data_IF_165474076335
#
_entry.id   IF_165474076335
#
_cell.length_a   1.000
_cell.length_b   1.000
_cell.length_c   1.000
_cell.angle_alpha   90.00
_cell.angle_beta   90.00
_cell.angle_gamma   90.00
#
_symmetry.space_group_name_H-M   'P 1'
#
loop_
_entity.id
_entity.type
_entity.pdbx_description
1 polymer ?
#
# COMPACT_ATOMS: atom_id res chain seq x y z
N UNK A 1 -26.60 14.40 5.47
CA UNK A 1 -25.11 13.64 5.50
C UNK A 1 -25.23 12.54 6.55
N UNK A 2 -25.37 11.59 6.08
CA UNK A 2 -25.02 10.32 7.26
C UNK A 2 -23.77 9.86 7.00
N UNK A 3 -22.60 9.67 7.88
CA UNK A 3 -21.61 9.50 7.62
C UNK A 3 -21.56 8.05 8.33
N UNK A 4 -21.16 6.83 8.05
CA UNK A 4 -21.08 5.59 8.40
C UNK A 4 -19.37 4.72 8.76
N UNK A 5 -19.58 3.64 9.23
CA UNK A 5 -18.18 3.30 8.66
C UNK A 5 -18.07 2.66 7.66
N UNK A 6 -16.92 2.64 7.18
CA UNK A 6 -16.78 1.92 5.55
C UNK A 6 -16.66 -0.05 5.92
N UNK A 7 -17.08 -0.63 5.01
CA UNK A 7 -16.85 -2.02 5.18
C UNK A 7 -16.28 -2.56 3.79
N UNK A 8 -15.67 -3.64 3.96
CA UNK A 8 -14.83 -4.23 2.72
C UNK A 8 -15.57 -4.23 1.32
N UNK A 9 -17.19 -4.00 1.28
CA UNK A 9 -17.54 -3.66 0.21
C UNK A 9 -18.03 -2.61 -0.68
N UNK A 10 -17.27 -1.28 0.11
CA UNK A 10 -17.52 -0.05 -0.21
C UNK A 10 -16.08 0.35 -1.41
N UNK A 11 -15.23 -0.70 -1.74
CA UNK A 11 -14.05 -0.62 -2.11
C UNK A 11 -14.44 0.37 -3.35
N UNK A 12 -15.30 -0.72 -4.15
CA UNK A 12 -15.78 -0.07 -5.56
C UNK A 12 -16.01 1.90 -5.38
N UNK A 13 -17.17 1.22 -4.74
CA UNK A 13 -17.57 2.78 -3.96
C UNK A 13 -16.48 3.77 -4.40
N UNK A 14 -16.01 4.15 -3.20
CA UNK A 14 -14.74 4.65 -3.01
C UNK A 14 -13.86 4.78 -3.84
N UNK A 15 -13.50 4.10 -4.68
CA UNK A 15 -12.66 3.89 -6.18
C UNK A 15 -13.53 5.13 -7.06
N UNK A 16 -14.36 4.80 -7.44
CA UNK A 16 -15.61 5.63 -7.94
C UNK A 16 -15.69 7.46 -7.56
N UNK A 17 -16.00 7.31 -6.27
CA UNK A 17 -15.81 8.76 -5.86
C UNK A 17 -14.21 9.30 -6.10
N UNK A 18 -13.25 8.61 -6.10
CA UNK A 18 -11.87 9.01 -6.13
C UNK A 18 -11.51 9.16 -7.94
N UNK A 19 -11.99 8.51 -8.50
CA UNK A 19 -12.00 8.73 -9.71
C UNK A 19 -12.45 9.32 -10.25
N UNK A 20 -14.02 9.69 -10.21
CA UNK A 20 -14.75 11.10 -10.40
C UNK A 20 -14.08 11.95 -9.87
N UNK A 21 -13.00 12.16 -8.72
CA UNK A 21 -12.00 13.42 -8.67
C UNK A 21 -10.99 13.96 -10.25
N UNK A 22 -11.02 12.86 -10.93
CA UNK A 22 -10.13 13.49 -12.04
C UNK A 22 -11.13 13.00 -13.35
N UNK A 23 -10.63 13.66 -14.17
CA UNK A 23 -10.86 14.15 -15.85
C UNK A 23 -11.30 12.86 -16.56
N UNK A 24 -10.54 11.69 -16.11
CA UNK A 24 -11.08 9.96 -16.64
C UNK A 24 -10.43 9.16 -15.85
N UNK A 25 -10.24 8.05 -15.72
CA UNK A 25 -9.78 6.80 -14.79
C UNK A 25 -8.49 6.57 -15.60
N UNK A 26 -8.24 6.93 -16.42
CA UNK A 26 -7.05 7.11 -17.20
C UNK A 26 -6.31 8.14 -16.89
N UNK A 27 -6.74 9.59 -16.34
CA UNK A 27 -6.30 10.59 -15.73
C UNK A 27 -5.48 10.07 -14.15
N UNK A 28 -6.53 9.48 -13.75
CA UNK A 28 -6.23 8.81 -12.22
C UNK A 28 -5.31 7.89 -12.36
N UNK A 29 -5.33 7.09 -12.89
CA UNK A 29 -4.16 6.70 -12.98
C UNK A 29 -2.62 6.77 -12.92
N UNK A 30 -2.62 7.52 -14.41
CA UNK A 30 -1.43 8.67 -14.63
C UNK A 30 -0.93 9.51 -13.20
N UNK A 31 -1.98 9.96 -12.37
CA UNK A 31 -1.90 10.78 -11.52
C UNK A 31 -1.32 10.00 -9.69
N UNK A 32 -1.96 8.37 -9.63
CA UNK A 32 -1.27 7.40 -8.86
C UNK A 32 -0.10 7.15 -9.22
N UNK A 33 0.26 6.78 -10.72
CA UNK A 33 1.82 5.89 -11.24
C UNK A 33 2.64 6.80 -10.94
N UNK A 34 2.00 7.88 -10.95
CA UNK A 34 3.26 9.32 -11.44
C UNK A 34 3.71 9.76 -9.50
N UNK A 35 3.09 10.03 -8.59
CA UNK A 35 3.02 9.73 -7.01
C UNK A 35 3.90 8.77 -6.50
N UNK A 36 3.36 7.39 -7.02
CA UNK A 36 4.38 6.68 -6.27
C UNK A 36 5.71 6.85 -6.91
N UNK A 37 5.70 6.58 -8.43
CA UNK A 37 7.16 6.73 -8.91
C UNK A 37 8.18 7.69 -8.16
N UNK A 38 7.45 9.22 -7.99
CA UNK A 38 8.26 10.42 -7.23
C UNK A 38 8.45 9.83 -6.01
N UNK A 39 7.53 9.13 -4.98
CA UNK A 39 7.97 9.13 -3.62
C UNK A 39 8.88 7.94 -3.27
N UNK A 40 9.14 6.68 -4.59
CA UNK A 40 10.10 5.85 -3.78
C UNK A 40 11.34 6.70 -4.89
N UNK A 41 11.50 7.20 -5.43
CA UNK A 41 12.71 7.88 -6.14
C UNK A 41 12.53 9.40 -4.75
N UNK A 42 12.13 9.64 -3.98
CA UNK A 42 12.33 10.76 -3.06
C UNK A 42 13.27 9.66 -1.80
N UNK A 43 12.76 8.30 -1.64
CA UNK A 43 13.17 7.51 -0.58
C UNK A 43 14.30 7.14 -0.96
N UNK A 44 14.62 6.60 -2.47
CA UNK A 44 15.62 6.51 -2.84
C UNK A 44 17.04 7.77 -2.31
N UNK A 45 16.53 8.75 -2.51
CA UNK A 45 17.28 10.09 -2.47
C UNK A 45 17.73 9.81 -0.93
N UNK A 46 16.59 9.67 -0.21
CA UNK A 46 16.83 9.72 1.19
C UNK A 46 18.15 8.64 1.65
N UNK A 47 18.67 7.54 1.12
CA UNK A 47 19.07 6.34 1.28
C UNK A 47 18.10 5.09 1.56
N UNK A 48 16.99 5.75 1.66
CA UNK A 48 16.09 4.44 2.25
C UNK A 48 16.35 3.22 1.31
N UNK A 49 16.29 2.10 2.17
CA UNK A 49 16.74 0.68 1.07
C UNK A 49 15.49 -0.22 0.71
N UNK A 50 14.46 0.39 1.48
CA UNK A 50 13.31 -1.52 0.78
C UNK A 50 12.28 -0.11 1.45
N UNK A 51 10.56 -0.62 0.57
CA UNK A 51 9.65 0.09 1.02
C UNK A 51 8.70 -1.13 0.92
N UNK A 52 7.46 -1.38 1.85
CA UNK A 52 7.06 -2.01 1.98
C UNK A 52 5.03 -1.37 2.06
N UNK A 53 4.40 -2.08 1.61
CA UNK A 53 3.08 -1.45 1.10
C UNK A 53 1.71 -2.88 1.46
N UNK A 54 0.76 -2.57 2.17
CA UNK A 54 -0.61 -3.38 1.57
C UNK A 54 -1.07 -2.52 1.16
N UNK A 55 -1.39 -3.38 -0.12
CA UNK A 55 -1.70 -2.42 -1.69
C UNK A 55 -1.93 -3.34 -2.54
N UNK A 56 -2.85 -2.81 -3.37
CA UNK A 56 -3.45 -3.88 -4.53
C UNK A 56 -2.61 -5.00 -5.23
N UNK A 57 -2.90 -6.43 -5.11
CA UNK A 57 -1.58 -7.18 -6.15
C UNK A 57 -1.51 -7.15 -7.42
N UNK A 58 -2.12 -6.36 -8.29
CA UNK A 58 -2.39 -6.01 -9.68
C UNK A 58 -1.73 -4.88 -10.16
N UNK A 59 -1.91 -3.46 -9.22
CA UNK A 59 -1.34 -2.59 -9.10
C UNK A 59 -0.33 -2.24 -8.73
N UNK A 60 0.56 -2.64 -8.04
CA UNK A 60 1.66 -2.17 -7.23
C UNK A 60 3.05 -3.30 -7.86
N UNK A 61 2.78 -3.94 -8.51
CA UNK A 61 4.06 -4.77 -9.53
C UNK A 61 4.42 -3.69 -10.75
N UNK A 62 3.53 -3.16 -10.94
CA UNK A 62 3.66 -1.84 -12.13
C UNK A 62 5.20 -1.19 -11.73
N UNK A 63 5.26 -1.34 -10.58
CA UNK A 63 6.65 0.13 -9.85
C UNK A 63 7.81 -0.98 -9.24
N UNK A 64 7.38 -2.67 -9.76
CA UNK A 64 9.01 -3.25 -9.02
C UNK A 64 8.22 -3.99 -7.75
N UNK A 65 7.28 -3.61 -7.26
CA UNK A 65 6.76 -4.35 -5.92
C UNK A 65 6.53 -6.02 -6.10
N UNK A 66 6.92 -6.80 -4.93
CA UNK A 66 6.80 -8.35 -5.12
C UNK A 66 6.22 -8.64 -3.71
N UNK A 67 5.59 -9.90 -3.61
CA UNK A 67 5.04 -10.39 -2.97
C UNK A 67 5.58 -10.17 -1.40
N UNK A 68 5.55 -9.93 -0.39
CA UNK A 68 6.56 -9.49 0.97
C UNK A 68 7.03 -11.34 1.48
N UNK A 69 6.19 -11.93 1.52
CA UNK A 69 6.20 -13.19 2.36
C UNK A 69 7.36 -14.09 1.00
N UNK A 70 7.53 -14.00 0.32
CA UNK A 70 8.51 -14.30 -1.21
C UNK A 70 9.82 -14.12 -0.53
N UNK A 71 10.13 -13.03 0.42
CA UNK A 71 11.29 -12.79 1.33
C UNK A 71 11.48 -12.91 2.14
N UNK A 72 10.76 -13.61 2.95
CA UNK A 72 10.34 -13.70 4.41
C UNK A 72 9.66 -12.42 5.09
N UNK A 73 8.73 -11.59 4.89
CA UNK A 73 8.54 -10.60 5.05
C UNK A 73 7.26 -10.88 5.65
N UNK A 74 6.46 -10.80 7.35
CA UNK A 74 5.54 -10.84 7.38
C UNK A 74 4.69 -9.45 8.06
N UNK A 75 3.62 -9.57 7.91
CA UNK A 75 2.87 -8.01 8.45
C UNK A 75 1.72 -9.51 9.77
N UNK A 76 1.89 -9.09 10.63
CA UNK A 76 0.34 -9.92 11.81
C UNK A 76 -0.20 -8.59 12.15
N UNK A 77 0.01 -7.16 12.13
CA UNK A 77 -0.99 -6.65 12.34
C UNK A 77 -2.04 -6.60 11.13
N UNK A 78 -1.76 -6.64 9.98
CA UNK A 78 -2.98 -6.65 8.84
C UNK A 78 -3.22 -8.16 8.53
N UNK A 79 -5.17 -7.80 8.46
CA UNK A 79 -5.55 -8.72 8.37
C UNK A 79 -5.75 -9.31 6.99
N UNK A 80 -5.15 -8.55 5.98
CA UNK A 80 -5.68 -8.72 4.68
C UNK A 80 -4.82 -10.05 4.17
N UNK A 81 -5.08 -10.20 2.46
CA UNK A 81 -4.36 -11.65 2.07
C UNK A 81 -2.63 -11.23 2.42
N UNK A 82 -2.19 -12.56 2.23
CA UNK A 82 -1.07 -12.07 2.00
C UNK A 82 -0.69 -11.77 0.65
N UNK A 83 -1.23 -11.78 -0.58
CA UNK A 83 -0.71 -11.20 -1.99
C UNK A 83 -0.72 -9.55 -1.87
N UNK A 84 -1.45 -9.15 -0.68
CA UNK A 84 -1.50 -7.59 -0.66
C UNK A 84 -0.47 -6.94 0.24
N UNK A 85 0.27 -8.09 0.92
CA UNK A 85 1.78 -7.17 1.57
C UNK A 85 2.62 -7.65 0.39
N UNK A 86 3.15 -6.28 -0.08
CA UNK A 86 3.92 -6.34 -1.12
C UNK A 86 5.69 -5.44 -0.41
N UNK A 87 6.66 -5.92 -1.23
CA UNK A 87 8.02 -5.26 -0.49
C UNK A 87 8.25 -5.16 -2.27
N UNK A 88 9.33 -3.84 -1.82
CA UNK A 88 10.09 -3.07 -2.63
C UNK A 88 11.75 -3.05 -2.52
N UNK A 89 12.84 -3.81 -3.23
CA UNK A 89 14.11 -3.43 -2.48
C UNK A 89 14.53 -1.72 -3.64
N UNK A 90 14.95 -0.68 -3.49
CA UNK A 90 15.16 0.55 -4.02
C UNK A 90 16.69 0.20 -4.38
N UNK A 91 17.34 -0.37 -3.91
CA UNK A 91 18.98 -0.31 -3.82
C UNK A 91 19.42 -1.19 -4.71
N UNK A 92 18.76 -2.23 -5.19
CA UNK A 92 18.86 -3.57 -5.36
C UNK A 92 19.52 -4.25 -4.44
N UNK A 93 19.73 -4.09 -2.76
CA UNK A 93 19.94 -4.87 -1.81
C UNK A 93 19.02 -5.87 -1.28
N UNK A 94 19.67 -6.77 -0.57
CA UNK A 94 18.74 -7.73 0.30
C UNK A 94 17.88 -6.59 1.47
N UNK A 95 16.48 -7.69 0.67
CA UNK A 95 15.33 -7.55 1.65
C UNK A 95 15.50 -7.72 3.28
N UNK A 96 14.90 -6.72 4.30
CA UNK A 96 15.21 -7.68 5.30
C UNK A 96 14.33 -8.39 5.60
N UNK A 97 14.54 -9.50 6.34
CA UNK A 97 13.49 -10.48 7.02
C UNK A 97 12.90 -10.32 7.70
N UNK A 98 11.85 -10.77 8.49
CA UNK A 98 11.03 -10.92 9.99
C UNK A 98 9.05 -10.43 9.67
N UNK A 99 9.04 -9.64 10.79
CA UNK A 99 7.21 -9.12 11.20
C UNK A 99 7.80 -7.69 10.88
N UNK A 100 7.03 -7.23 10.03
CA UNK A 100 7.31 -5.69 9.97
C UNK A 100 6.10 -5.02 11.08
N UNK A 101 6.43 -4.28 11.24
CA UNK A 101 5.48 -2.96 12.11
C UNK A 101 5.15 -1.91 11.74
N UNK A 102 4.31 -1.80 12.06
CA UNK A 102 4.07 0.05 12.05
C UNK A 102 3.97 0.64 12.90
N UNK A 103 4.70 1.86 12.74
CA UNK A 103 4.59 3.33 13.80
C UNK A 103 3.03 3.27 15.10
N UNK A 104 3.90 3.47 16.13
CA UNK A 104 2.89 3.47 17.44
C UNK A 104 1.55 4.17 16.84
N UNK A 105 1.28 5.47 16.30
CA UNK A 105 0.47 5.99 16.09
C UNK A 105 -0.54 5.20 14.43
N UNK A 106 -0.13 4.57 13.78
CA UNK A 106 -0.71 3.19 12.69
C UNK A 106 -0.68 2.09 13.30
N UNK A 107 -0.11 1.74 14.29
CA UNK A 107 -0.34 0.32 15.15
C UNK A 107 -1.60 0.15 15.80
N UNK A 108 -1.72 1.45 16.44
CA UNK A 108 -3.21 1.86 17.34
C UNK A 108 -4.29 1.99 16.32
N UNK A 109 -3.99 2.71 15.35
CA UNK A 109 -5.13 3.47 14.47
C UNK A 109 -5.79 1.58 13.58
N UNK A 110 -4.58 0.53 13.76
CA UNK A 110 -5.16 -0.78 12.99
C UNK A 110 -5.76 -1.82 13.74
N UNK A 111 -5.11 -1.54 14.97
CA UNK A 111 -5.84 -2.21 16.72
C UNK A 111 -7.38 -1.22 16.71
N UNK A 112 -7.48 -0.35 16.52
CA UNK A 112 -8.81 0.41 16.94
C UNK A 112 -9.55 0.17 15.40
N UNK A 113 -9.20 -0.13 14.52
CA UNK A 113 -10.17 -0.45 13.22
C UNK A 113 -10.59 -2.26 13.64
N UNK A 114 -12.15 -2.05 13.98
CA UNK A 114 -12.71 -3.18 13.69
C UNK A 114 -13.69 -3.65 12.89
N UNK A 115 -13.08 -4.17 11.91
CA UNK A 115 -14.13 -4.25 10.47
C UNK A 115 -15.01 -5.38 11.11
N UNK A 116 -16.28 -5.11 10.62
CA UNK A 116 -17.39 -6.48 10.76
C UNK A 116 -17.11 -6.88 9.68
#
# INVERSE_FOLDING_TARGET
>A
MKIRTETFHDTDRVREVITAAFGSPEDADLVGSTLIRAGLDAARALGERTVTVLGHPAYYPRFGFERADAHGVTCTLSVGPDEAKMVVSLDGGPIPYGDMTFSKPMADAISAYQPE
#
